data_IF_106122880995
#
_entry.id   IF_106122880995
#
_cell.length_a   1.000
_cell.length_b   1.000
_cell.length_c   1.000
_cell.angle_alpha   90.00
_cell.angle_beta   90.00
_cell.angle_gamma   90.00
#
_symmetry.space_group_name_H-M   'P 1'
#
loop_
_entity.id
_entity.type
_entity.pdbx_description
1 polymer ?
#
# COMPACT_ATOMS: atom_id res chain seq x y z
N UNK A 1 -6.03 -9.79 18.28
CA UNK A 1 -5.69 -9.89 17.11
C UNK A 1 -4.67 -9.16 16.40
N UNK A 2 -3.56 -9.97 16.24
CA UNK A 2 -2.61 -9.30 15.55
C UNK A 2 -2.91 -9.19 14.05
N UNK A 3 -3.30 -8.42 12.94
CA UNK A 3 -3.53 -8.22 12.14
C UNK A 3 -2.22 -8.80 10.88
N UNK A 4 -0.82 -8.57 11.01
CA UNK A 4 0.25 -8.86 9.98
C UNK A 4 1.16 -7.86 11.09
N UNK A 5 2.52 -9.17 11.89
CA UNK A 5 3.92 -8.01 12.01
C UNK A 5 4.94 -8.15 11.07
N UNK A 6 5.55 -7.30 10.57
CA UNK A 6 7.01 -6.93 10.10
C UNK A 6 7.85 -6.25 10.48
N UNK A 7 9.08 -6.93 10.20
CA UNK A 7 10.38 -6.64 10.94
C UNK A 7 11.48 -6.86 9.91
N UNK A 8 12.99 -5.41 10.25
CA UNK A 8 14.21 -6.44 9.79
C UNK A 8 14.93 -7.03 10.84
N UNK A 9 15.80 -7.41 10.59
CA UNK A 9 16.82 -8.24 11.11
C UNK A 9 17.87 -8.40 10.40
N UNK A 10 19.24 -8.41 10.69
CA UNK A 10 20.62 -9.00 9.81
C UNK A 10 20.56 -10.13 9.40
N UNK A 11 20.69 -10.72 7.96
CA UNK A 11 20.88 -12.03 7.50
C UNK A 11 21.84 -13.41 8.38
N UNK A 12 22.72 -12.53 9.02
CA UNK A 12 23.21 -13.25 9.73
C UNK A 12 23.01 -13.45 11.04
N UNK A 13 21.66 -13.00 11.44
CA UNK A 13 20.95 -13.27 12.82
C UNK A 13 20.09 -14.15 12.75
N UNK A 14 19.90 -15.23 12.69
CA UNK A 14 19.65 -16.38 12.50
C UNK A 14 19.11 -17.64 13.68
N UNK A 15 18.13 -17.94 14.10
CA UNK A 15 17.91 -18.51 14.88
C UNK A 15 17.33 -20.07 14.77
N UNK A 16 17.65 -21.29 14.79
CA UNK A 16 16.70 -22.55 14.53
C UNK A 16 15.38 -22.55 15.62
N UNK A 17 14.28 -22.59 14.67
CA UNK A 17 13.15 -22.93 15.16
C UNK A 17 12.30 -24.50 14.75
N UNK A 18 12.44 -25.31 16.07
CA UNK A 18 12.23 -26.97 15.68
C UNK A 18 10.61 -27.04 15.60
N UNK A 19 9.76 -26.30 15.95
CA UNK A 19 8.44 -26.71 15.23
C UNK A 19 8.25 -26.76 13.72
N UNK A 20 9.14 -25.86 12.93
CA UNK A 20 9.27 -25.73 11.46
C UNK A 20 10.87 -26.14 11.28
N UNK A 21 11.42 -26.64 12.02
CA UNK A 21 12.79 -27.54 11.66
C UNK A 21 13.49 -26.68 10.86
N UNK A 22 13.90 -25.20 10.81
CA UNK A 22 14.55 -24.75 9.45
C UNK A 22 15.17 -23.61 10.89
N UNK A 23 16.27 -22.77 9.88
CA UNK A 23 17.24 -21.59 10.54
C UNK A 23 16.14 -20.19 9.36
N UNK A 24 15.85 -19.70 11.12
CA UNK A 24 14.93 -18.24 10.85
C UNK A 24 15.97 -17.06 11.25
N UNK A 25 14.81 -15.80 10.68
CA UNK A 25 15.74 -14.56 11.33
C UNK A 25 15.59 -14.43 12.98
N UNK A 26 16.21 -14.15 13.94
CA UNK A 26 16.04 -14.55 15.06
C UNK A 26 14.77 -13.72 16.00
N UNK A 27 14.48 -12.54 15.56
CA UNK A 27 13.21 -11.75 15.98
C UNK A 27 11.93 -12.41 15.64
N UNK A 28 11.90 -13.36 14.56
CA UNK A 28 11.16 -13.98 13.76
C UNK A 28 10.46 -15.24 14.74
N UNK A 29 11.92 -16.06 15.00
CA UNK A 29 11.71 -17.19 16.10
C UNK A 29 11.22 -16.67 17.64
N UNK A 30 11.88 -15.82 18.03
CA UNK A 30 11.37 -15.06 19.38
C UNK A 30 10.25 -15.06 19.08
N UNK A 31 9.18 -13.95 18.01
CA UNK A 31 8.08 -14.22 18.30
C UNK A 31 7.08 -14.94 17.95
N UNK A 32 7.64 -16.04 17.13
CA UNK A 32 6.85 -17.51 17.64
C UNK A 32 7.04 -18.47 18.85
N UNK A 33 7.93 -18.42 19.21
CA UNK A 33 8.35 -18.54 20.84
C UNK A 33 7.11 -18.48 21.85
N UNK A 34 7.29 -16.71 21.94
CA UNK A 34 6.12 -16.11 22.53
C UNK A 34 4.61 -16.56 21.94
N UNK A 35 4.44 -16.84 21.01
CA UNK A 35 3.19 -17.35 20.26
C UNK A 35 2.85 -18.71 21.01
N UNK A 36 3.64 -19.69 20.84
CA UNK A 36 3.89 -21.16 21.25
C UNK A 36 3.83 -21.35 22.85
N UNK A 37 4.01 -19.84 23.52
CA UNK A 37 3.92 -20.05 24.87
C UNK A 37 2.52 -20.01 25.26
N UNK A 38 1.87 -18.78 24.54
CA UNK A 38 0.61 -17.91 24.67
C UNK A 38 -0.25 -19.00 24.23
N UNK A 39 0.26 -20.03 23.55
CA UNK A 39 -1.13 -21.10 22.37
C UNK A 39 -1.77 -20.24 21.32
N UNK A 40 -1.04 -19.60 20.63
CA UNK A 40 -1.62 -18.80 19.29
C UNK A 40 -1.00 -19.74 18.44
N UNK A 41 -2.30 -20.18 17.59
CA UNK A 41 -1.97 -20.61 16.56
C UNK A 41 -1.27 -20.16 15.39
N UNK A 42 -0.03 -20.40 14.94
CA UNK A 42 0.58 -19.76 13.36
C UNK A 42 0.96 -21.06 12.23
N UNK A 43 1.10 -20.88 10.89
CA UNK A 43 1.35 -21.32 10.31
C UNK A 43 2.59 -21.03 9.29
N UNK A 44 3.44 -22.12 9.06
CA UNK A 44 4.78 -22.03 8.62
C UNK A 44 4.80 -21.05 7.54
N UNK A 45 3.57 -21.60 5.80
CA UNK A 45 3.30 -20.69 5.01
C UNK A 45 3.02 -19.26 5.27
N UNK A 46 2.73 -18.62 6.19
CA UNK A 46 2.64 -17.50 6.56
C UNK A 46 4.28 -16.63 7.07
N UNK A 47 4.78 -17.73 7.52
CA UNK A 47 6.34 -16.77 7.97
C UNK A 47 7.24 -16.71 6.93
N UNK A 48 6.94 -15.84 5.93
CA UNK A 48 8.12 -15.36 5.44
C UNK A 48 9.10 -14.60 5.66
N UNK A 49 10.39 -14.51 4.89
CA UNK A 49 11.82 -13.77 5.33
C UNK A 49 12.14 -13.61 3.92
N UNK A 50 13.21 -12.34 4.03
CA UNK A 50 13.89 -12.73 2.56
C UNK A 50 13.89 -10.97 2.48
N UNK A 51 14.72 -10.64 1.78
CA UNK A 51 14.73 -9.00 1.14
C UNK A 51 14.88 -9.15 -0.55
N UNK A 52 14.28 -8.78 -1.25
CA UNK A 52 12.86 -7.86 -1.08
C UNK A 52 11.83 -8.64 -0.12
N UNK A 53 10.39 -7.92 0.08
CA UNK A 53 9.28 -8.57 0.70
C UNK A 53 8.57 -7.96 0.53
N UNK A 54 7.39 -8.25 -0.23
CA UNK A 54 6.04 -7.45 0.01
C UNK A 54 5.15 -7.90 1.02
N UNK A 55 4.81 -7.09 1.39
CA UNK A 55 4.42 -6.22 2.54
C UNK A 55 3.11 -6.05 2.68
N UNK A 56 1.91 -6.68 2.63
CA UNK A 56 0.54 -5.85 2.25
C UNK A 56 0.20 -5.46 1.20
N UNK A 57 0.95 -5.97 -0.05
CA UNK A 57 0.76 -5.72 -1.30
C UNK A 57 1.92 -4.71 -1.71
N UNK A 58 2.94 -3.99 -1.11
CA UNK A 58 4.07 -2.93 -1.36
C UNK A 58 5.56 -3.76 -1.38
N UNK A 59 5.70 -3.89 -2.24
CA UNK A 59 7.05 -4.45 -2.45
C UNK A 59 8.29 -3.65 -1.12
N UNK A 60 9.09 -4.15 -0.56
CA UNK A 60 9.41 -3.72 0.52
C UNK A 60 11.15 -4.25 0.19
N UNK A 61 12.28 -3.41 0.01
CA UNK A 61 13.58 -3.82 0.26
C UNK A 61 14.91 -2.96 0.81
N UNK A 62 14.54 -3.43 2.17
CA UNK A 62 15.38 -2.63 2.95
C UNK A 62 16.79 -2.45 3.00
N UNK A 63 17.70 -3.10 1.60
CA UNK A 63 18.76 -2.97 1.26
C UNK A 63 18.69 -1.47 0.72
N UNK A 64 18.20 -1.57 -0.54
CA UNK A 64 17.70 -0.40 -1.45
C UNK A 64 17.21 0.50 -0.59
N UNK A 65 16.36 0.26 0.38
CA UNK A 65 15.58 1.22 1.49
C UNK A 65 14.45 1.69 0.54
N UNK A 66 14.19 1.04 -0.17
CA UNK A 66 12.73 1.47 -0.82
C UNK A 66 11.57 1.02 -0.74
N UNK A 67 10.15 1.04 -0.59
CA UNK A 67 9.12 0.81 -1.08
C UNK A 67 8.62 1.24 -2.14
N UNK A 68 7.64 0.34 -2.62
CA UNK A 68 7.50 0.17 -4.12
C UNK A 68 6.24 -0.56 -4.33
N UNK A 69 5.26 0.10 -5.43
CA UNK A 69 4.39 -0.80 -5.81
C UNK A 69 4.93 -1.76 -7.12
N UNK A 70 4.52 -2.75 -7.08
CA UNK A 70 4.82 -3.99 -7.97
C UNK A 70 4.27 -3.37 -9.41
N UNK A 71 5.06 -3.28 -10.17
CA UNK A 71 4.62 -2.82 -12.14
C UNK A 71 3.33 -2.90 -12.22
N UNK A 72 2.70 -4.05 -12.44
CA UNK A 72 0.98 -4.17 -12.39
C UNK A 72 0.10 -3.13 -11.78
N UNK A 73 0.75 -3.32 -10.10
CA UNK A 73 -0.10 -2.59 -9.26
C UNK A 73 -0.17 -0.92 -9.71
N UNK A 74 1.00 -0.48 -9.91
CA UNK A 74 1.03 0.92 -10.34
C UNK A 74 0.69 1.39 -11.63
N UNK A 75 0.52 0.51 -12.63
CA UNK A 75 -0.34 0.58 -13.80
C UNK A 75 -1.18 0.43 -14.26
N UNK A 76 -1.93 -0.39 -13.44
CA UNK A 76 -3.43 -0.53 -12.81
C UNK A 76 -3.73 0.93 -11.82
N UNK A 77 -3.10 1.27 -11.20
CA UNK A 77 -3.39 2.69 -10.16
C UNK A 77 -3.24 3.71 -11.23
N UNK A 78 -2.35 3.58 -12.34
CA UNK A 78 -2.11 5.16 -12.98
C UNK A 78 -3.59 5.13 -13.70
N UNK A 79 -3.69 4.15 -14.33
CA UNK A 79 -4.77 4.12 -15.44
C UNK A 79 -6.41 4.25 -14.89
N UNK A 80 -6.24 3.57 -13.54
CA UNK A 80 -7.85 4.08 -12.89
C UNK A 80 -8.12 5.48 -12.97
N UNK A 81 -6.35 6.64 -12.13
CA UNK A 81 -6.34 7.70 -11.87
C UNK A 81 -6.56 8.51 -13.44
N UNK A 82 -6.37 8.12 -14.51
CA UNK A 82 -6.32 8.68 -15.73
C UNK A 82 -7.77 8.55 -16.01
N UNK A 83 -8.41 7.40 -16.10
CA UNK A 83 -9.47 7.27 -16.43
C UNK A 83 -10.83 8.03 -15.44
N UNK A 84 -10.26 8.27 -14.28
CA UNK A 84 -11.67 9.79 -13.23
C UNK A 84 -10.94 11.07 -14.22
N UNK A 85 -9.55 11.24 -14.06
CA UNK A 85 -9.20 11.87 -14.94
C UNK A 85 -9.45 12.67 -16.22
N UNK A 86 -10.00 12.06 -16.94
CA UNK A 86 -10.95 11.63 -18.40
C UNK A 86 -11.80 12.28 -18.48
N UNK A 87 -11.89 13.53 -18.95
CA UNK A 87 -13.03 14.32 -19.49
C UNK A 87 -14.45 13.17 -20.14
N UNK A 88 -15.57 13.11 -19.84
CA UNK A 88 -16.27 11.82 -20.27
C UNK A 88 -16.46 12.46 -21.66
N UNK A 89 -16.37 11.35 -22.30
CA UNK A 89 -16.36 11.27 -24.02
C UNK A 89 -17.50 10.39 -24.00
N UNK A 90 -18.60 11.23 -25.18
CA UNK A 90 -19.39 10.73 -25.89
C UNK A 90 -20.85 10.47 -25.04
N UNK A 91 -21.64 9.50 -24.84
CA UNK A 91 -22.93 9.49 -23.43
C UNK A 91 -22.37 9.18 -22.42
N UNK A 92 -21.20 8.99 -21.68
CA UNK A 92 -20.69 8.73 -20.13
C UNK A 92 -21.10 10.06 -19.67
N UNK A 93 -21.85 10.12 -18.14
CA UNK A 93 -22.58 10.84 -18.13
C UNK A 93 -21.14 11.60 -16.89
N UNK A 94 -20.14 10.45 -16.54
CA UNK A 94 -19.18 11.23 -15.61
C UNK A 94 -19.58 11.42 -14.54
N UNK A 95 -20.69 10.58 -13.89
CA UNK A 95 -21.68 10.28 -12.92
C UNK A 95 -21.13 8.70 -12.56
N UNK A 96 -20.47 8.77 -11.65
CA UNK A 96 -20.34 6.85 -11.32
C UNK A 96 -21.24 6.73 -9.45
N UNK A 97 -21.51 5.70 -9.58
CA UNK A 97 -22.04 4.61 -8.21
C UNK A 97 -20.99 5.37 -6.96
N UNK A 98 -21.53 5.59 -5.75
CA UNK A 98 -20.65 5.99 -4.72
C UNK A 98 -19.92 4.74 -4.64
N UNK A 99 -20.09 3.57 -4.24
CA UNK A 99 -19.20 2.33 -4.12
C UNK A 99 -18.01 2.41 -4.83
N UNK A 100 -18.05 3.65 -6.19
CA UNK A 100 -16.94 3.25 -6.83
C UNK A 100 -16.22 4.36 -6.70
N UNK A 101 -16.60 5.23 -6.22
CA UNK A 101 -15.85 6.57 -5.49
C UNK A 101 -14.76 5.80 -3.92
N UNK A 102 -15.81 5.31 -3.33
CA UNK A 102 -15.07 4.78 -2.08
C UNK A 102 -13.85 3.41 -2.83
N UNK A 103 -14.11 2.79 -3.56
CA UNK A 103 -13.20 2.23 -3.93
C UNK A 103 -11.71 2.84 -4.68
N UNK A 104 -12.32 3.53 -5.10
CA UNK A 104 -10.88 4.68 -5.68
C UNK A 104 -10.17 5.44 -4.77
N UNK A 105 -11.30 5.99 -3.75
CA UNK A 105 -10.30 6.72 -2.17
C UNK A 105 -9.53 5.19 -1.61
N UNK A 106 -10.14 4.28 -0.97
CA UNK A 106 -9.67 2.98 -0.52
C UNK A 106 -8.20 2.89 -1.05
N UNK A 107 -8.52 2.54 -2.59
CA UNK A 107 -6.96 2.11 -3.21
C UNK A 107 -6.16 3.36 -3.37
N UNK A 108 -6.17 4.56 -3.95
CA UNK A 108 -5.89 5.76 -3.27
C UNK A 108 -4.92 6.15 -2.10
N UNK A 109 -5.49 5.91 -1.08
CA UNK A 109 -5.15 5.75 -0.03
C UNK A 109 -3.80 4.58 0.12
N UNK A 110 -4.37 3.21 -0.19
CA UNK A 110 -3.71 2.33 0.47
C UNK A 110 -2.24 2.86 -0.63
N UNK A 111 -2.47 3.12 -1.47
CA UNK A 111 -1.04 3.15 -2.44
C UNK A 111 -0.27 4.28 -2.05
N UNK A 112 -0.86 5.58 -1.64
CA UNK A 112 -0.24 6.40 -0.82
C UNK A 112 0.53 6.31 0.17
N UNK A 113 0.65 5.01 0.57
CA UNK A 113 1.39 4.99 2.07
C UNK A 113 2.42 4.73 1.23
N UNK A 114 2.91 4.15 -0.28
CA UNK A 114 3.94 4.43 -1.48
C UNK A 114 4.45 5.18 -1.96
N UNK A 115 3.26 6.80 -2.10
CA UNK A 115 3.07 7.74 -2.63
C UNK A 115 2.73 8.97 -1.53
N UNK A 116 3.21 9.24 -0.03
CA UNK A 116 2.79 10.21 0.73
C UNK A 116 2.54 11.28 0.37
N UNK A 117 3.15 11.91 -0.40
CA UNK A 117 3.23 13.37 -1.25
C UNK A 117 2.45 13.32 -2.09
N UNK A 118 1.42 12.60 -2.34
CA UNK A 118 -0.08 12.37 -3.30
C UNK A 118 -1.46 12.62 -2.33
N UNK A 119 -1.38 11.99 -1.19
CA UNK A 119 -2.48 12.57 -0.10
C UNK A 119 -3.63 13.99 -0.69
N UNK A 120 -2.67 14.85 -0.77
CA UNK A 120 -3.42 15.72 -1.27
C UNK A 120 -4.43 15.83 -2.01
N UNK A 121 -4.51 14.85 -3.35
CA UNK A 121 -5.25 14.70 -4.60
C UNK A 121 -6.44 13.80 -3.85
N UNK A 122 -6.57 13.34 -2.69
CA UNK A 122 -7.90 13.14 -2.42
C UNK A 122 -8.95 14.15 -1.45
N UNK A 123 -8.12 15.31 -1.20
CA UNK A 123 -8.77 16.26 -0.69
C UNK A 123 -10.22 16.98 -0.99
N UNK A 124 -10.06 16.85 -2.28
CA UNK A 124 -11.60 17.36 -2.88
C UNK A 124 -12.43 16.20 -2.73
N UNK A 125 -12.06 14.68 -2.89
CA UNK A 125 -12.57 13.48 -3.13
C UNK A 125 -13.53 13.54 -1.80
N UNK A 126 -13.22 13.21 -0.71
CA UNK A 126 -13.73 13.51 0.23
C UNK A 126 -14.92 14.41 0.67
N UNK A 127 -14.79 15.17 0.43
CA UNK A 127 -15.71 16.34 1.00
C UNK A 127 -16.77 16.08 -0.09
N UNK A 128 -16.38 15.42 -1.36
CA UNK A 128 -17.84 14.78 -2.71
C UNK A 128 -18.71 13.65 -1.97
N UNK A 129 -18.10 12.94 -1.31
CA UNK A 129 -18.52 11.89 -0.76
C UNK A 129 -19.55 12.09 0.63
N UNK A 130 -18.59 13.15 1.28
CA UNK A 130 -19.60 13.21 2.83
C UNK A 130 -21.06 13.22 2.43
N UNK A 131 -21.86 12.36 3.53
CA UNK A 131 -23.06 12.47 3.65
C UNK A 131 -23.96 11.39 2.79
N UNK A 132 -23.51 10.72 2.14
CA UNK A 132 -23.61 9.82 0.95
C UNK A 132 -23.28 8.55 1.03
N UNK A 133 -24.55 7.58 1.63
CA UNK A 133 -24.38 6.63 2.25
C UNK A 133 -24.80 4.99 1.64
N UNK A 134 -25.85 5.86 0.24
CA UNK A 134 -26.39 4.59 -0.14
C UNK A 134 -25.18 4.26 -1.66
N UNK A 135 -24.91 3.06 -1.80
CA UNK A 135 -23.60 2.57 -2.64
C UNK A 135 -23.98 3.11 -4.14
N UNK A 136 -25.15 2.89 -4.44
CA UNK A 136 -25.78 3.09 -6.04
C UNK A 136 -25.88 4.39 -6.45
N UNK A 137 -26.23 5.30 -5.45
CA UNK A 137 -25.93 6.75 -5.65
C UNK A 137 -25.30 7.35 -6.30
N UNK A 138 -25.95 7.60 -7.56
CA UNK A 138 -24.70 8.35 -8.91
C UNK A 138 -24.13 9.82 -8.45
N UNK A 139 -22.94 10.13 -8.64
CA UNK A 139 -21.92 11.31 -7.49
C UNK A 139 -21.09 11.67 -8.97
N UNK A 140 -21.31 12.85 -9.57
CA UNK A 140 -20.57 13.60 -10.09
C UNK A 140 -19.11 13.95 -10.04
N UNK A 141 -18.15 13.52 -10.99
CA UNK A 141 -16.50 14.30 -10.63
C UNK A 141 -17.03 15.83 -11.73
N UNK A 142 -15.95 16.35 -10.70
CA UNK A 142 -16.08 17.78 -11.28
C UNK A 142 -14.25 17.82 -11.54
N UNK A 143 -14.14 19.34 -12.56
CA UNK A 143 -12.79 19.26 -13.08
C UNK A 143 -11.41 19.84 -11.68
N UNK A 144 -12.41 20.18 -10.89
CA UNK A 144 -10.71 19.99 -9.43
C UNK A 144 -10.62 18.40 -9.79
N UNK A 145 -11.67 17.55 -9.09
CA UNK A 145 -11.21 16.43 -8.73
C UNK A 145 -10.29 15.20 -9.82
N UNK A 146 -10.52 15.83 -11.28
CA UNK A 146 -10.12 15.72 -12.33
C UNK A 146 -8.50 16.02 -12.30
N UNK A 147 -8.59 17.15 -11.68
CA UNK A 147 -7.28 17.76 -12.39
C UNK A 147 -6.20 17.04 -11.15
N UNK A 148 -6.60 17.03 -9.74
CA UNK A 148 -5.62 16.65 -8.42
C UNK A 148 -5.22 14.72 -8.89
N UNK A 149 -6.45 14.15 -9.85
CA UNK A 149 -6.05 12.46 -10.26
C UNK A 149 -5.00 12.84 -11.01
N UNK A 150 -5.32 13.24 -12.32
CA UNK A 150 -4.34 13.48 -13.16
C UNK A 150 -2.85 13.90 -12.70
N UNK A 151 -2.46 15.14 -11.88
CA UNK A 151 -1.54 15.74 -10.83
C UNK A 151 -1.08 14.46 -10.49
N UNK A 152 -2.35 13.23 -9.67
CA UNK A 152 -1.10 12.36 -9.01
C UNK A 152 -0.94 10.84 -9.51
N UNK A 153 -1.62 11.21 -11.15
CA UNK A 153 -0.61 9.65 -12.06
C UNK A 153 0.15 10.45 -12.94
N UNK A 154 0.80 11.47 -13.03
CA UNK A 154 1.83 12.05 -13.66
C UNK A 154 3.03 11.91 -12.38
N UNK A 155 2.55 12.21 -11.32
CA UNK A 155 3.48 12.00 -10.36
C UNK A 155 4.21 10.91 -10.18
N UNK A 156 3.00 9.59 -10.31
CA UNK A 156 3.46 7.91 -9.79
C UNK A 156 4.39 7.71 -11.47
N UNK A 157 3.55 8.25 -12.75
CA UNK A 157 4.71 7.92 -13.52
C UNK A 157 5.89 8.34 -13.53
N UNK A 158 6.22 9.54 -13.23
CA UNK A 158 7.67 9.91 -13.09
C UNK A 158 8.48 9.43 -11.87
N UNK A 159 8.06 8.83 -10.95
CA UNK A 159 8.82 8.37 -9.63
C UNK A 159 9.13 7.15 -9.79
N UNK A 160 10.37 6.91 -9.09
CA UNK A 160 11.36 5.75 -9.17
C UNK A 160 10.57 4.89 -8.06
N UNK A 161 9.89 5.61 -7.44
CA UNK A 161 9.40 4.61 -5.21
C UNK A 161 9.40 5.63 -4.60
N UNK A 162 9.66 5.17 -3.64
CA UNK A 162 9.61 5.88 -2.18
C UNK A 162 11.51 5.82 -1.55
N UNK A 163 11.93 6.24 -2.01
CA UNK A 163 13.50 6.23 -1.27
C UNK A 163 13.30 6.57 0.40
N UNK A 164 12.52 5.85 1.78
CA UNK A 164 12.92 6.06 2.54
C UNK A 164 14.15 6.38 3.21
N UNK A 165 14.47 7.40 3.47
CA UNK A 165 15.31 8.74 4.05
C UNK A 165 16.99 8.18 3.93
N UNK A 166 17.58 7.91 3.28
CA UNK A 166 19.17 8.03 4.04
C UNK A 166 19.28 8.60 5.21
N UNK A 167 19.05 7.71 6.25
CA UNK A 167 19.90 7.76 7.78
C UNK A 167 21.40 7.96 7.25
N UNK A 168 21.69 9.43 7.58
CA UNK A 168 22.74 9.56 7.29
C UNK A 168 23.63 10.06 8.75
N UNK A 169 22.54 9.58 9.64
CA UNK A 169 23.75 9.95 11.04
C UNK A 169 22.53 8.78 11.95
N UNK A 170 23.59 7.86 11.55
CA UNK A 170 23.45 6.76 13.11
C UNK A 170 24.83 6.63 12.91
N UNK A 171 26.02 7.76 13.24
CA UNK A 171 27.07 7.07 13.94
C UNK A 171 27.14 7.14 15.30
N UNK A 172 28.34 6.50 16.46
CA UNK A 172 27.95 6.09 17.81
C UNK A 172 28.07 7.50 18.70
#
# INVERSE_FOLDING_TARGET
YVDDTSGAEFASKVSFYEPYQKLMPSKQVALLRLWDKLGIPHKEKKQVSGSPLTIIGIDVDPNAMTLALSVTARSDLINELRFWGSRPSGRSSGAFPVRRWQSLAGWANWAFNVYPLLRPCLNNVYPKLRGKQAPNQSVWINNVIRDDLNWAADRIENSTGVHLMRSTAWDP
#
